data_IF_302338161803
#
_entry.id   IF_302338161803
#
_cell.length_a   1.000
_cell.length_b   1.000
_cell.length_c   1.000
_cell.angle_alpha   90.00
_cell.angle_beta   90.00
_cell.angle_gamma   90.00
#
_symmetry.space_group_name_H-M   'P 1'
#
loop_
_entity.id
_entity.type
_entity.pdbx_description
1 polymer ?
#
# COMPACT_ATOMS: atom_id res chain seq x y z
N UNK A 1 -15.29 -17.82 22.30
CA UNK A 1 -14.89 -17.10 23.51
C UNK A 1 -13.20 -16.64 23.12
N UNK A 2 -12.57 -15.37 23.34
CA UNK A 2 -11.42 -15.00 22.90
C UNK A 2 -10.41 -15.96 23.65
N UNK A 3 -9.59 -16.86 23.13
CA UNK A 3 -7.82 -17.40 23.86
C UNK A 3 -7.29 -16.16 24.40
N UNK A 4 -7.51 -16.11 25.55
CA UNK A 4 -6.82 -14.71 26.60
C UNK A 4 -5.36 -15.42 26.27
N UNK A 5 -4.47 -16.11 26.54
CA UNK A 5 -3.01 -16.59 26.19
C UNK A 5 -2.69 -16.34 25.32
N UNK A 6 -3.14 -16.85 23.97
CA UNK A 6 -2.57 -16.17 22.18
C UNK A 6 -3.48 -15.08 21.92
N UNK A 7 -4.31 -13.94 22.75
CA UNK A 7 -4.42 -12.50 22.78
C UNK A 7 -2.99 -11.76 23.06
N UNK A 8 -2.87 -12.44 24.42
CA UNK A 8 -1.65 -11.69 25.08
C UNK A 8 -0.31 -12.22 23.75
N UNK A 9 -0.44 -13.23 23.80
CA UNK A 9 1.05 -13.81 22.58
C UNK A 9 1.01 -12.83 21.20
N UNK A 10 -0.10 -12.45 20.82
CA UNK A 10 -0.06 -11.51 20.11
C UNK A 10 0.18 -10.28 20.24
N UNK A 11 -0.63 -9.38 20.96
CA UNK A 11 -0.11 -8.44 22.29
C UNK A 11 1.38 -7.89 22.04
N UNK A 12 2.16 -8.97 22.33
CA UNK A 12 3.60 -8.81 22.52
C UNK A 12 4.42 -8.88 21.41
N UNK A 13 3.79 -9.75 20.16
CA UNK A 13 4.23 -9.09 19.06
C UNK A 13 4.03 -8.27 18.28
N UNK A 14 2.69 -7.59 18.13
CA UNK A 14 2.75 -6.33 17.40
C UNK A 14 3.26 -5.25 18.55
N UNK A 15 3.41 -5.86 19.52
CA UNK A 15 4.53 -4.51 20.21
C UNK A 15 6.16 -4.46 19.63
N UNK A 16 6.18 -5.58 19.04
CA UNK A 16 7.75 -5.62 18.81
C UNK A 16 7.80 -4.20 17.66
N UNK A 17 6.34 -3.89 16.61
CA UNK A 17 6.40 -2.48 15.76
C UNK A 17 5.96 -1.56 16.42
N UNK A 18 5.29 -1.63 17.75
CA UNK A 18 4.70 -0.84 18.31
C UNK A 18 4.25 -0.93 19.49
N UNK A 19 4.86 0.07 20.15
CA UNK A 19 5.94 -0.27 21.73
C UNK A 19 4.53 0.15 22.16
N UNK A 20 4.03 -0.26 23.42
CA UNK A 20 2.67 -0.12 24.46
C UNK A 20 2.36 1.22 25.08
N UNK A 21 4.00 2.05 25.23
CA UNK A 21 4.17 3.33 26.25
C UNK A 21 4.37 4.61 25.09
N UNK A 22 4.80 4.14 23.92
CA UNK A 22 5.18 5.14 23.43
C UNK A 22 5.22 4.55 21.36
N UNK A 23 4.00 5.16 20.85
CA UNK A 23 3.19 4.49 19.83
C UNK A 23 4.19 4.73 18.29
N UNK A 24 4.55 6.20 18.80
CA UNK A 24 5.57 6.95 17.72
C UNK A 24 7.08 6.65 18.04
N UNK A 25 7.33 5.42 18.95
CA UNK A 25 8.28 5.24 18.95
C UNK A 25 8.74 3.51 18.04
N UNK A 26 9.37 2.93 17.56
CA UNK A 26 9.54 1.74 17.12
C UNK A 26 9.63 2.26 15.38
N UNK A 27 8.52 1.25 14.54
CA UNK A 27 8.48 1.21 13.07
C UNK A 27 8.06 3.18 12.64
N UNK A 28 7.46 3.84 13.67
CA UNK A 28 6.64 4.94 13.13
C UNK A 28 8.07 6.00 13.12
N UNK A 29 8.40 5.87 14.10
CA UNK A 29 10.10 6.43 14.21
C UNK A 29 11.09 6.41 13.23
N UNK A 30 11.10 5.24 13.07
CA UNK A 30 12.21 4.54 11.91
C UNK A 30 11.63 5.08 10.52
N UNK A 31 10.43 4.75 10.39
CA UNK A 31 10.05 5.28 8.61
C UNK A 31 10.05 6.72 8.43
N UNK A 32 10.10 7.45 9.59
CA UNK A 32 10.35 9.14 9.76
C UNK A 32 11.52 8.69 9.48
N UNK A 33 12.53 8.61 10.26
CA UNK A 33 13.73 8.88 9.77
C UNK A 33 14.50 8.22 8.29
N UNK A 34 14.00 7.47 8.40
CA UNK A 34 14.57 6.51 6.82
C UNK A 34 14.11 7.60 5.77
N UNK A 35 12.67 8.13 5.51
CA UNK A 35 12.03 9.13 4.53
C UNK A 35 13.29 10.45 4.66
N UNK A 36 13.22 10.77 5.87
CA UNK A 36 14.37 11.61 5.54
C UNK A 36 15.73 11.89 5.20
N UNK A 37 16.47 10.38 5.47
CA UNK A 37 17.10 10.15 4.75
C UNK A 37 17.52 10.31 3.26
N UNK A 38 16.55 9.26 2.69
CA UNK A 38 16.08 9.41 1.18
C UNK A 38 15.93 11.13 0.86
N UNK A 39 15.50 12.17 1.30
CA UNK A 39 15.04 13.22 1.24
C UNK A 39 16.31 13.76 1.06
N UNK A 40 17.03 13.19 1.33
CA UNK A 40 18.57 14.39 0.99
C UNK A 40 19.65 13.49 0.29
N UNK A 41 19.25 12.74 -0.55
CA UNK A 41 20.15 12.23 -1.66
C UNK A 41 20.05 13.22 -2.70
N UNK A 42 21.04 13.35 -3.34
CA UNK A 42 20.68 14.34 -4.55
C UNK A 42 21.12 13.25 -5.89
N UNK A 43 21.50 11.56 -5.90
CA UNK A 43 21.84 11.27 -7.08
C UNK A 43 19.93 10.56 -6.98
N UNK A 44 19.29 11.18 -7.96
CA UNK A 44 18.29 10.11 -8.07
C UNK A 44 18.02 8.71 -8.20
N UNK A 45 19.50 7.75 -8.92
CA UNK A 45 19.49 6.58 -8.73
C UNK A 45 19.39 6.14 -7.55
N UNK A 46 20.25 6.66 -7.09
CA UNK A 46 20.70 5.72 -5.25
C UNK A 46 19.17 6.29 -4.67
N UNK A 47 18.59 7.24 -4.73
CA UNK A 47 17.65 8.09 -4.18
C UNK A 47 16.20 6.72 -4.63
N UNK A 48 16.16 6.23 -5.34
CA UNK A 48 15.40 5.27 -6.30
C UNK A 48 15.37 4.22 -5.58
N UNK A 49 16.53 3.01 -5.79
CA UNK A 49 16.92 2.41 -4.82
C UNK A 49 16.81 2.16 -3.76
N UNK A 50 17.13 3.49 -2.60
CA UNK A 50 16.71 3.47 -1.18
C UNK A 50 15.22 3.52 -0.90
N UNK A 51 14.63 4.49 -1.93
CA UNK A 51 12.90 4.43 -1.46
C UNK A 51 12.45 3.04 -1.77
N UNK A 52 12.91 2.34 -2.64
CA UNK A 52 12.23 1.22 -3.45
C UNK A 52 13.15 -0.01 -1.76
N UNK A 53 14.07 -0.27 -1.70
CA UNK A 53 14.28 -0.71 -0.79
C UNK A 53 13.60 -0.67 1.08
N UNK A 54 13.76 0.71 1.38
CA UNK A 54 12.94 1.58 2.66
C UNK A 54 11.21 0.80 2.37
N UNK A 55 10.52 1.36 1.13
CA UNK A 55 9.30 0.76 1.05
C UNK A 55 8.78 -0.63 0.83
N UNK A 56 9.71 -1.77 0.47
CA UNK A 56 9.78 -3.29 0.77
C UNK A 56 9.63 -3.91 2.57
N UNK A 57 10.92 -2.93 2.76
CA UNK A 57 11.07 -3.31 4.36
C UNK A 57 9.60 -2.72 5.22
N UNK A 58 9.34 -1.55 4.94
CA UNK A 58 8.26 -0.65 5.74
C UNK A 58 6.88 -1.69 5.30
N UNK A 59 6.67 -1.83 4.31
CA UNK A 59 5.10 -2.71 3.75
C UNK A 59 4.97 -3.87 4.15
N UNK A 60 6.24 -4.74 4.39
CA UNK A 60 6.09 -5.94 5.01
C UNK A 60 5.81 -5.71 6.66
N UNK A 61 6.91 -5.03 7.09
CA UNK A 61 6.58 -4.74 8.35
C UNK A 61 4.84 -4.17 8.60
N UNK A 62 4.15 -3.55 7.80
CA UNK A 62 2.92 -3.30 8.16
C UNK A 62 1.98 -4.54 7.91
N UNK A 63 2.07 -5.12 6.91
CA UNK A 63 1.28 -6.55 6.70
C UNK A 63 1.72 -7.45 7.95
N UNK A 64 2.61 -7.91 8.74
CA UNK A 64 2.92 -8.34 9.82
C UNK A 64 2.00 -7.86 10.96
N UNK A 65 1.93 -6.56 11.68
CA UNK A 65 1.69 -5.93 12.53
C UNK A 65 0.03 -5.67 12.09
N UNK A 66 -0.31 -5.69 11.01
CA UNK A 66 -1.49 -5.80 11.03
C UNK A 66 -2.45 -7.17 10.76
N UNK A 67 -1.36 -8.49 10.91
CA UNK A 67 -1.78 -9.32 10.82
C UNK A 67 -2.01 -9.88 12.79
N UNK A 68 -1.16 -9.05 13.49
CA UNK A 68 -1.16 -9.60 14.95
C UNK A 68 -2.14 -8.79 15.16
N UNK A 69 -2.39 -7.55 14.91
CA UNK A 69 -3.82 -6.73 15.11
C UNK A 69 -5.01 -7.35 15.20
N UNK A 70 -5.35 -7.96 13.87
CA UNK A 70 -6.45 -8.85 13.48
C UNK A 70 -6.07 -9.85 14.77
N UNK A 71 -5.23 -10.74 14.71
CA UNK A 71 -5.63 -12.09 15.19
C UNK A 71 -5.07 -12.01 16.57
N UNK A 72 -4.94 -11.16 17.30
CA UNK A 72 -5.22 -10.71 18.22
C UNK A 72 -6.63 -10.42 19.28
N UNK A 73 -7.38 -9.52 17.92
CA UNK A 73 -8.59 -8.78 18.20
C UNK A 73 -8.07 -7.89 18.96
N UNK A 74 -6.72 -6.84 18.74
CA UNK A 74 -6.17 -5.79 19.60
C UNK A 74 -7.14 -4.67 20.09
N UNK A 75 -7.93 -4.63 18.77
CA UNK A 75 -9.33 -3.53 18.62
C UNK A 75 -9.64 -3.72 20.37
N UNK A 76 -10.38 -5.01 20.56
CA UNK A 76 -10.78 -5.18 21.92
C UNK A 76 -10.37 -4.62 23.24
N UNK A 77 -8.85 -4.37 23.06
CA UNK A 77 -7.70 -4.09 24.11
C UNK A 77 -8.03 -2.83 24.12
N UNK A 78 -8.80 -2.07 23.88
CA UNK A 78 -8.19 -0.63 23.43
C UNK A 78 -7.25 -0.12 22.54
N UNK A 79 -6.51 -0.58 21.66
CA UNK A 79 -5.75 -0.22 20.99
C UNK A 79 -5.98 0.03 20.07
N UNK A 80 -5.88 1.42 19.00
CA UNK A 80 -6.35 2.38 18.17
C UNK A 80 -6.05 1.96 17.14
N UNK A 81 -6.52 1.19 15.61
CA UNK A 81 -6.01 0.80 14.58
C UNK A 81 -5.28 2.27 14.22
N UNK A 82 -6.68 3.24 13.86
CA UNK A 82 -5.99 4.68 13.48
C UNK A 82 -5.04 5.17 13.88
N UNK A 83 -4.79 5.14 14.76
CA UNK A 83 -3.36 5.42 15.89
C UNK A 83 -1.96 4.65 16.24
N UNK A 84 -1.95 3.20 15.56
CA UNK A 84 -0.76 2.44 15.13
C UNK A 84 -0.90 2.34 13.38
N UNK A 85 -1.81 1.43 12.81
CA UNK A 85 -1.38 0.71 11.57
C UNK A 85 -2.00 1.83 10.45
N UNK A 86 -2.96 2.59 10.89
CA UNK A 86 -3.56 3.80 9.76
C UNK A 86 -2.35 4.93 9.52
N UNK A 87 -1.88 5.19 10.53
CA UNK A 87 -0.52 6.25 10.76
C UNK A 87 0.42 5.81 10.12
N UNK A 88 1.26 4.24 10.20
CA UNK A 88 2.28 3.74 9.59
C UNK A 88 2.12 3.63 8.08
N UNK A 89 0.44 3.10 7.99
CA UNK A 89 0.49 2.97 6.33
C UNK A 89 0.36 4.77 5.44
N UNK A 90 -0.07 5.12 6.32
CA UNK A 90 0.37 6.74 5.42
C UNK A 90 1.42 7.02 5.44
N UNK A 91 2.55 7.22 6.15
CA UNK A 91 4.14 6.83 5.96
C UNK A 91 4.75 6.22 5.23
N UNK A 92 3.96 5.20 5.00
CA UNK A 92 4.87 3.76 3.72
C UNK A 92 3.54 4.53 2.24
N UNK A 93 3.11 5.18 2.33
CA UNK A 93 2.56 5.99 1.08
C UNK A 93 3.13 7.37 0.59
N UNK A 94 4.03 7.68 1.87
CA UNK A 94 4.63 8.48 1.78
C UNK A 94 6.11 8.63 0.95
N UNK A 95 6.73 7.41 1.25
CA UNK A 95 7.83 6.49 0.48
C UNK A 95 7.64 5.96 -0.74
N UNK A 96 6.12 5.51 -0.97
CA UNK A 96 5.59 5.22 -2.10
C UNK A 96 5.83 6.42 -3.36
N UNK A 97 5.12 7.50 -2.58
CA UNK A 97 5.19 8.89 -3.55
C UNK A 97 6.27 9.63 -3.91
N UNK A 98 7.58 8.92 -3.07
CA UNK A 98 8.94 9.55 -3.43
C UNK A 98 9.39 8.89 -4.76
N UNK A 99 9.31 6.99 -4.53
CA UNK A 99 10.18 6.32 -5.32
C UNK A 99 9.13 7.04 -6.95
N UNK A 100 7.55 7.30 -6.79
CA UNK A 100 6.77 7.68 -8.18
C UNK A 100 7.61 8.72 -8.38
N UNK A 101 7.78 9.81 -7.73
CA UNK A 101 8.33 11.14 -8.15
C UNK A 101 10.15 10.96 -8.77
N UNK A 102 10.55 10.00 -8.03
CA UNK A 102 12.22 10.11 -8.43
C UNK A 102 12.24 9.06 -9.68
N UNK A 103 11.10 8.24 -9.85
CA UNK A 103 11.19 7.71 -11.53
C UNK A 103 11.02 8.55 -12.59
N UNK A 104 9.46 9.42 -12.04
CA UNK A 104 9.43 10.24 -13.38
C UNK A 104 10.50 11.57 -13.12
N UNK A 105 11.47 11.58 -12.86
CA UNK A 105 12.90 12.80 -12.93
C UNK A 105 13.66 12.32 -13.54
N UNK A 106 13.87 10.50 -13.32
CA UNK A 106 15.07 9.93 -14.02
C UNK A 106 14.48 9.90 -15.35
N UNK A 107 13.54 9.53 -15.85
CA UNK A 107 12.77 9.39 -17.23
C UNK A 107 12.58 10.65 -17.37
N UNK A 108 12.98 11.84 -17.15
CA UNK A 108 13.17 12.97 -17.49
C UNK A 108 14.52 13.34 -17.98
N UNK A 109 14.68 13.09 -16.91
CA UNK A 109 16.34 13.62 -17.71
C UNK A 109 17.22 12.59 -18.81
N UNK A 110 16.75 11.12 -18.31
CA UNK A 110 17.20 10.47 -19.87
C UNK A 110 16.40 10.90 -21.22
N UNK A 111 14.68 11.58 -21.28
CA UNK A 111 14.38 12.69 -22.55
C UNK A 111 15.27 13.53 -22.72
N UNK A 112 15.82 13.78 -21.90
CA UNK A 112 16.56 15.40 -22.04
C UNK A 112 18.59 15.39 -22.53
N UNK A 113 18.92 14.22 -22.23
CA UNK A 113 19.88 13.75 -22.99
C UNK A 113 19.94 12.75 -24.56
N UNK A 114 19.27 12.47 -25.09
CA UNK A 114 18.70 11.96 -26.09
C UNK A 114 19.31 13.08 -27.03
N UNK A 115 20.61 12.66 -27.88
CA UNK A 115 20.83 13.26 -28.81
C UNK A 115 20.46 13.93 -29.78
N UNK A 116 19.66 15.20 -30.51
CA UNK A 116 18.67 15.33 -31.36
C UNK A 116 19.67 14.71 -32.47
N UNK A 117 19.67 13.37 -33.18
CA UNK A 117 20.04 13.42 -34.58
C UNK A 117 19.28 13.82 -34.98
N UNK A 118 19.71 15.16 -35.47
CA UNK A 118 19.28 15.86 -37.11
C UNK A 118 20.62 16.34 -37.34
N UNK A 119 20.82 15.87 -38.51
CA UNK A 119 22.16 16.24 -39.85
C UNK A 119 23.33 15.17 -39.18
N UNK A 120 23.06 14.21 -39.32
CA UNK A 120 24.05 13.05 -40.00
C UNK A 120 23.79 12.91 -41.37
N UNK A 121 24.71 13.87 -41.84
CA UNK A 121 25.21 13.32 -43.02
C UNK A 121 25.51 12.74 -43.99
N UNK A 122 24.61 11.92 -44.98
CA UNK A 122 24.72 10.18 -45.41
C UNK A 122 26.15 9.98 -45.19
N UNK A 123 26.30 9.03 -44.85
CA UNK A 123 27.95 8.63 -44.66
C UNK A 123 27.58 7.65 -45.90
N UNK A 124 28.82 8.00 -46.72
CA UNK A 124 29.92 7.60 -47.88
C UNK A 124 29.56 5.90 -47.53
N UNK A 125 29.24 5.26 -48.31
CA UNK A 125 29.56 3.60 -48.52
C UNK A 125 30.87 3.66 -47.84
N UNK A 126 31.04 3.19 -46.95
CA UNK A 126 32.65 2.49 -46.82
C UNK A 126 31.96 1.03 -46.69
N UNK A 127 32.39 0.18 -47.68
CA UNK A 127 31.68 -1.55 -47.47
C UNK A 127 32.93 -1.69 -46.26
N UNK A 128 32.53 -2.19 -44.81
CA UNK A 128 33.16 -2.18 -44.00
C UNK A 128 34.12 -3.97 -44.41
N UNK A 129 35.44 -4.21 -44.02
CA UNK A 129 35.80 -5.29 -44.00
C UNK A 129 34.78 -6.23 -43.15
N UNK A 130 34.67 -7.58 -43.25
CA UNK A 130 33.55 -7.77 -42.33
C UNK A 130 34.32 -7.72 -40.90
N UNK A 131 34.06 -7.08 -40.22
CA UNK A 131 34.26 -7.28 -38.54
C UNK A 131 33.59 -8.26 -38.35
N UNK A 132 34.30 -9.18 -37.72
CA UNK A 132 33.99 -10.03 -37.01
C UNK A 132 33.02 -10.02 -35.51
N UNK A 133 31.84 -9.98 -36.12
CA UNK A 133 30.79 -9.27 -35.17
C UNK A 133 30.84 -10.52 -33.19
N UNK A 134 31.55 -9.69 -32.82
CA UNK A 134 31.35 -10.65 -31.48
C UNK A 134 30.66 -9.77 -30.43
N UNK A 135 29.81 -11.09 -30.16
CA UNK A 135 28.46 -10.56 -29.26
C UNK A 135 28.98 -11.17 -28.19
N UNK A 136 28.62 -9.98 -27.65
CA UNK A 136 28.18 -9.98 -25.61
C UNK A 136 26.80 -10.82 -25.21
N UNK A 137 26.92 -11.83 -23.98
CA UNK A 137 25.97 -11.97 -23.46
C UNK A 137 25.14 -10.99 -22.73
N UNK A 138 23.78 -10.83 -22.66
CA UNK A 138 23.80 -9.09 -22.23
C UNK A 138 23.12 -9.49 -20.41
N UNK A 139 23.37 -10.76 -20.01
CA UNK A 139 23.38 -11.58 -18.31
C UNK A 139 24.40 -11.34 -17.71
N UNK A 140 25.31 -12.07 -18.17
CA UNK A 140 26.79 -12.71 -17.77
C UNK A 140 27.62 -11.72 -18.50
N UNK A 141 27.78 -10.86 -19.09
CA UNK A 141 28.49 -10.25 -19.88
C UNK A 141 29.83 -10.95 -20.73
N UNK A 142 29.39 -12.58 -20.90
CA UNK A 142 30.52 -13.47 -21.22
C UNK A 142 30.63 -12.86 -23.07
N UNK A 143 31.50 -13.43 -23.61
CA UNK A 143 31.56 -13.20 -25.06
C UNK A 143 31.44 -14.19 -25.65
N UNK A 144 30.54 -14.14 -27.02
CA UNK A 144 29.76 -15.43 -27.74
C UNK A 144 30.76 -15.21 -28.79
N UNK A 145 31.29 -16.41 -29.24
CA UNK A 145 32.01 -16.61 -30.21
C UNK A 145 30.78 -16.77 -31.42
N UNK A 146 31.78 -16.06 -32.54
CA UNK A 146 31.16 -16.44 -34.02
C UNK A 146 30.92 -17.74 -34.11
N UNK A 147 29.37 -17.94 -34.40
CA UNK A 147 29.07 -19.61 -34.82
C UNK A 147 28.73 -20.56 -33.74
N UNK A 148 28.71 -19.94 -32.25
CA UNK A 148 28.06 -20.22 -30.78
C UNK A 148 27.00 -20.13 -30.97
N UNK A 149 26.34 -21.73 -30.65
CA UNK A 149 24.69 -21.23 -30.09
C UNK A 149 24.58 -19.85 -29.25
N UNK A 150 23.72 -19.21 -29.00
CA UNK A 150 23.15 -18.12 -28.05
C UNK A 150 21.68 -18.11 -28.35
N UNK A 151 20.96 -17.97 -26.79
CA UNK A 151 19.24 -17.50 -26.92
C UNK A 151 18.65 -15.85 -27.10
N UNK A 152 18.05 -16.09 -27.76
CA UNK A 152 17.32 -14.39 -28.18
C UNK A 152 15.31 -14.86 -27.60
N UNK A 153 15.28 -13.19 -27.56
CA UNK A 153 13.43 -13.41 -27.69
C UNK A 153 13.23 -13.12 -29.13
N UNK A 154 12.22 -14.27 -29.69
CA UNK A 154 11.79 -13.84 -31.04
C UNK A 154 10.72 -12.77 -31.05
N UNK A 155 9.70 -12.34 -29.84
CA UNK A 155 9.11 -11.70 -29.95
C UNK A 155 9.02 -10.23 -29.13
N UNK A 156 10.08 -10.15 -28.30
CA UNK A 156 10.35 -8.84 -28.06
C UNK A 156 11.76 -7.94 -28.82
N UNK A 157 12.16 -8.36 -29.76
CA UNK A 157 12.69 -7.50 -30.70
C UNK A 157 13.46 -6.57 -30.16
N UNK A 158 14.30 -7.02 -29.46
CA UNK A 158 15.51 -6.16 -28.39
C UNK A 158 16.87 -6.09 -28.64
N UNK A 159 17.11 -7.09 -29.45
CA UNK A 159 18.17 -7.67 -30.08
C UNK A 159 19.42 -7.98 -28.97
N UNK A 160 18.53 -8.49 -27.54
CA UNK A 160 19.44 -8.84 -26.62
C UNK A 160 19.60 -10.54 -26.97
N UNK A 161 21.12 -11.08 -26.69
CA UNK A 161 21.56 -12.19 -26.75
C UNK A 161 22.19 -12.88 -25.73
N UNK A 162 22.12 -14.10 -25.48
CA UNK A 162 22.45 -14.72 -24.14
C UNK A 162 22.66 -15.68 -24.47
N UNK A 163 24.17 -16.26 -23.92
CA UNK A 163 25.11 -17.48 -23.86
C UNK A 163 24.76 -18.88 -23.67
N UNK A 164 23.83 -18.87 -23.22
CA UNK A 164 22.99 -20.05 -22.37
C UNK A 164 21.38 -19.46 -22.00
N UNK A 165 20.41 -20.64 -21.80
CA UNK A 165 19.40 -20.78 -21.26
C UNK A 165 19.04 -20.04 -19.98
N UNK A 166 19.97 -20.34 -19.24
CA UNK A 166 19.85 -19.99 -17.78
C UNK A 166 20.06 -18.65 -17.97
N UNK A 167 21.10 -17.58 -18.84
CA UNK A 167 21.00 -15.98 -18.94
C UNK A 167 20.04 -15.33 -19.84
N UNK A 168 19.33 -16.27 -20.33
CA UNK A 168 18.10 -16.06 -20.70
C UNK A 168 17.00 -16.18 -19.98
N UNK A 169 16.81 -16.77 -19.41
CA UNK A 169 15.48 -17.10 -18.04
C UNK A 169 15.88 -16.32 -17.52
N UNK A 170 17.12 -15.99 -16.41
CA UNK A 170 17.08 -15.11 -15.33
C UNK A 170 17.33 -13.39 -16.04
N UNK A 171 17.33 -13.49 -17.46
CA UNK A 171 17.13 -11.66 -17.87
C UNK A 171 15.50 -11.43 -18.11
N UNK A 172 15.15 -12.87 -18.47
CA UNK A 172 13.16 -12.28 -18.74
C UNK A 172 12.37 -12.71 -18.13
N UNK A 173 12.88 -13.57 -16.97
CA UNK A 173 11.94 -14.54 -16.19
C UNK A 173 11.13 -13.74 -14.84
N UNK A 174 9.95 -13.62 -15.04
CA UNK A 174 9.38 -13.04 -13.75
C UNK A 174 9.12 -14.22 -12.71
N UNK A 175 8.89 -13.37 -11.57
CA UNK A 175 9.19 -14.28 -10.15
C UNK A 175 7.44 -14.17 -9.71
N UNK A 176 7.08 -15.62 -9.92
CA UNK A 176 5.97 -16.07 -9.35
C UNK A 176 5.43 -15.55 -7.86
N UNK A 177 4.18 -14.32 -7.87
CA UNK A 177 3.65 -13.75 -6.89
C UNK A 177 3.51 -14.67 -5.78
N UNK A 178 3.45 -15.66 -6.16
CA UNK A 178 2.55 -17.10 -5.29
C UNK A 178 3.94 -18.15 -4.66
N UNK A 179 4.44 -18.67 -5.40
CA UNK A 179 5.41 -19.91 -4.98
C UNK A 179 6.83 -19.20 -5.02
N UNK A 180 6.90 -17.51 -5.17
CA UNK A 180 8.31 -17.40 -5.39
C UNK A 180 9.75 -17.64 -6.57
N UNK A 181 9.00 -18.76 -7.23
CA UNK A 181 9.82 -19.32 -8.42
C UNK A 181 9.86 -18.33 -9.47
N UNK A 182 11.33 -18.48 -9.84
CA UNK A 182 11.38 -17.72 -11.55
C UNK A 182 10.65 -18.67 -12.93
N UNK A 183 9.68 -17.69 -13.58
CA UNK A 183 9.81 -18.32 -14.79
C UNK A 183 9.28 -17.56 -16.12
N UNK A 184 9.57 -18.16 -16.86
CA UNK A 184 9.70 -17.76 -18.27
C UNK A 184 7.90 -17.28 -19.07
N UNK A 185 7.36 -18.03 -18.70
CA UNK A 185 6.09 -17.88 -19.29
C UNK A 185 4.77 -17.51 -17.86
N UNK A 186 4.45 -16.18 -18.22
CA UNK A 186 3.94 -15.60 -16.71
C UNK A 186 2.40 -15.33 -16.96
N UNK A 187 1.49 -15.21 -15.96
CA UNK A 187 0.02 -15.01 -15.93
C UNK A 187 -0.29 -13.52 -15.29
N UNK A 188 -0.63 -12.49 -16.12
CA UNK A 188 -1.24 -11.60 -15.21
C UNK A 188 -2.35 -11.53 -14.39
N UNK A 189 -2.21 -10.97 -12.76
CA UNK A 189 -3.34 -11.02 -12.19
C UNK A 189 -4.25 -9.95 -13.27
N UNK A 190 -5.94 -10.24 -13.45
CA UNK A 190 -6.87 -9.88 -14.15
C UNK A 190 -6.86 -8.27 -12.91
N UNK A 191 -7.26 -8.14 -11.72
CA UNK A 191 -7.15 -6.83 -11.11
C UNK A 191 -6.21 -6.01 -10.79
N UNK A 192 -4.81 -7.03 -10.22
CA UNK A 192 -3.78 -6.60 -10.15
C UNK A 192 -2.61 -6.48 -10.83
N UNK A 193 -2.48 -6.03 -12.30
CA UNK A 193 -1.34 -6.35 -13.23
C UNK A 193 0.13 -6.50 -12.51
N UNK A 194 0.06 -6.46 -11.73
CA UNK A 194 1.83 -5.83 -10.49
C UNK A 194 1.67 -7.41 -10.72
N UNK A 195 1.11 -8.11 -10.21
CA UNK A 195 1.01 -9.88 -9.24
C UNK A 195 1.16 -10.84 -10.90
N UNK A 196 2.11 -11.44 -10.87
CA UNK A 196 1.97 -12.47 -11.89
C UNK A 196 2.40 -13.68 -11.03
N UNK A 197 1.40 -14.76 -11.86
CA UNK A 197 2.28 -15.81 -11.51
C UNK A 197 2.45 -16.74 -12.59
N UNK A 198 2.82 -18.13 -12.13
CA UNK A 198 3.50 -19.31 -13.07
C UNK A 198 1.95 -20.30 -13.34
N UNK A 199 2.08 -20.87 -13.97
CA UNK A 199 0.93 -21.57 -15.02
C UNK A 199 0.50 -22.61 -13.37
N UNK A 200 1.39 -23.23 -12.68
CA UNK A 200 0.48 -24.30 -11.80
C UNK A 200 -0.21 -23.37 -10.93
N UNK A 201 0.40 -22.40 -10.05
CA UNK A 201 -0.15 -20.88 -9.44
C UNK A 201 -1.05 -20.50 -10.34
N UNK A 202 -1.40 -19.85 -11.28
CA UNK A 202 -2.35 -19.51 -11.99
C UNK A 202 -3.41 -20.50 -11.98
N UNK A 203 -3.12 -21.77 -12.50
CA UNK A 203 -4.28 -23.15 -12.17
C UNK A 203 -4.71 -23.46 -11.34
N UNK A 204 -4.20 -23.68 -10.21
CA UNK A 204 -4.39 -23.39 -8.56
C UNK A 204 -5.42 -22.05 -8.31
N UNK A 205 -5.46 -21.46 -8.72
CA UNK A 205 -6.32 -20.13 -8.53
C UNK A 205 -7.99 -20.13 -9.29
N UNK A 206 -7.35 -20.63 -10.51
CA UNK A 206 -8.92 -20.85 -10.87
C UNK A 206 -9.44 -21.89 -10.22
N UNK A 207 -9.28 -22.72 -9.64
CA UNK A 207 -9.94 -23.92 -8.56
C UNK A 207 -10.43 -23.30 -7.27
N UNK A 208 -9.90 -22.21 -6.81
CA UNK A 208 -9.75 -21.99 -5.42
C UNK A 208 -10.90 -21.37 -5.31
N UNK A 209 -12.24 -21.39 -4.65
CA UNK A 209 -13.15 -20.32 -4.01
C UNK A 209 -12.58 -19.64 -2.93
N UNK A 210 -13.05 -18.11 -3.13
CA UNK A 210 -12.74 -16.80 -2.41
C UNK A 210 -13.46 -16.69 -1.14
N UNK A 211 -14.56 -17.78 -0.90
CA UNK A 211 -15.36 -17.37 0.28
C UNK A 211 -14.66 -18.55 1.19
N UNK A 212 -14.44 -20.01 1.06
CA UNK A 212 -13.84 -20.87 1.98
C UNK A 212 -12.56 -21.45 1.84
N UNK A 213 -11.47 -20.80 0.71
CA UNK A 213 -10.29 -20.75 0.08
C UNK A 213 -9.79 -22.61 0.05
N UNK A 214 -10.79 -23.04 -0.78
CA UNK A 214 -10.57 -24.72 -0.69
C UNK A 214 -10.67 -24.52 -2.29
N UNK A 215 -9.46 -25.61 -2.73
CA UNK A 215 -9.75 -26.36 -4.42
C UNK A 215 -10.76 -26.54 -4.40
N UNK A 216 -11.59 -26.66 -5.38
CA UNK A 216 -13.10 -27.09 -6.26
C UNK A 216 -12.82 -28.02 -7.39
N UNK A 217 -12.50 -29.03 -7.79
CA UNK A 217 -12.71 -29.46 -8.74
C UNK A 217 -14.59 -29.62 -9.43
N UNK A 218 -14.91 -28.76 -10.08
CA UNK A 218 -16.25 -28.87 -11.18
C UNK A 218 -16.56 -27.75 -10.98
N UNK A 219 -18.05 -27.92 -11.17
CA UNK A 219 -18.78 -26.14 -11.39
C UNK A 219 -18.65 -25.48 -10.30
N UNK A 220 -18.41 -24.14 -10.37
CA UNK A 220 -18.86 -22.83 -9.27
C UNK A 220 -20.45 -22.67 -9.52
N UNK A 221 -20.41 -22.08 -7.75
CA UNK A 221 -21.71 -21.83 -7.81
C UNK A 221 -22.19 -20.16 -8.66
N UNK A 222 -21.52 -19.52 -8.21
CA UNK A 222 -21.54 -17.98 -8.74
C UNK A 222 -19.69 -17.52 -8.89
N UNK A 223 -19.78 -16.43 -10.36
CA UNK A 223 -18.54 -15.90 -10.46
C UNK A 223 -18.98 -14.84 -10.31
N UNK A 224 -17.92 -13.56 -9.79
CA UNK A 224 -18.71 -11.90 -9.43
C UNK A 224 -16.78 -11.08 -9.64
N UNK A 225 -16.62 -10.02 -10.06
CA UNK A 225 -15.65 -9.92 -10.31
C UNK A 225 -13.93 -10.54 -10.24
N UNK A 226 -14.14 -11.32 -11.31
CA UNK A 226 -13.21 -13.13 -11.55
C UNK A 226 -12.99 -13.38 -10.12
N UNK A 227 -13.30 -13.34 -8.93
CA UNK A 227 -13.79 -14.24 -8.01
C UNK A 227 -14.98 -15.29 -8.00
N UNK A 228 -14.51 -16.49 -7.30
CA UNK A 228 -15.35 -18.00 -8.26
C UNK A 228 -15.91 -18.20 -6.82
N UNK A 229 -16.99 -18.74 -6.20
CA UNK A 229 -17.52 -19.38 -5.47
C UNK A 229 -18.27 -20.76 -5.46
N UNK A 230 -17.60 -21.55 -4.23
CA UNK A 230 -18.20 -22.88 -4.54
C UNK A 230 -19.65 -23.43 -4.00
N UNK A 231 -19.87 -22.38 -3.31
CA UNK A 231 -21.55 -22.62 -2.67
C UNK A 231 -21.79 -21.18 -2.59
N UNK A 232 -23.70 -21.36 -2.22
CA UNK A 232 -24.77 -20.32 -2.24
C UNK A 232 -23.84 -19.17 -0.61
N UNK A 233 -23.37 -20.10 0.35
CA UNK A 233 -22.92 -19.01 1.80
C UNK A 233 -21.66 -19.05 1.88
N UNK A 234 -21.20 -19.32 0.28
CA UNK A 234 -19.31 -18.73 0.29
C UNK A 234 -19.31 -17.26 -0.29
N UNK A 235 -20.52 -17.67 -1.71
CA UNK A 235 -21.05 -16.14 -2.08
C UNK A 235 -21.53 -15.33 -1.18
N UNK A 236 -22.07 -15.40 -0.58
CA UNK A 236 -22.81 -14.80 0.50
C UNK A 236 -22.21 -14.12 1.50
N UNK A 237 -20.96 -15.16 1.76
CA UNK A 237 -20.19 -14.40 2.97
C UNK A 237 -19.43 -13.47 2.69
N UNK A 238 -18.95 -13.29 1.44
CA UNK A 238 -17.93 -12.55 0.73
C UNK A 238 -18.89 -11.49 -0.23
N UNK A 239 -19.60 -11.82 -0.58
CA UNK A 239 -20.29 -10.62 -1.64
C UNK A 239 -21.73 -10.13 -1.21
N UNK A 240 -22.27 -11.17 -0.26
CA UNK A 240 -23.92 -10.61 0.22
C UNK A 240 -23.55 -9.14 1.02
N UNK A 241 -24.94 -9.05 0.95
CA UNK A 241 -25.31 -7.96 1.17
C UNK A 241 -25.13 -8.10 2.34
N UNK A 242 -25.03 -6.98 3.98
CA UNK A 242 -25.82 -7.48 5.42
C UNK A 242 -27.05 -6.88 5.51
N UNK A 243 -27.82 -7.75 6.30
CA UNK A 243 -29.25 -7.43 6.36
C UNK A 243 -29.15 -5.86 7.64
N UNK A 244 -29.59 -4.90 6.73
CA UNK A 244 -29.64 -3.62 7.92
C UNK A 244 -30.17 -3.63 9.08
N UNK A 245 -30.85 -4.58 9.93
CA UNK A 245 -31.51 -4.81 11.01
C UNK A 245 -30.75 -6.05 11.99
N UNK A 246 -29.96 -7.00 11.62
CA UNK A 246 -28.81 -7.90 12.12
C UNK A 246 -27.24 -7.92 11.76
N UNK A 247 -26.83 -7.16 10.69
CA UNK A 247 -25.61 -7.00 9.90
C UNK A 247 -25.14 -8.61 9.62
N UNK A 248 -26.55 -9.32 9.95
CA UNK A 248 -26.03 -11.16 9.07
C UNK A 248 -25.87 -10.97 8.01
N UNK A 249 -24.91 -11.58 6.90
CA UNK A 249 -25.30 -11.83 5.53
C UNK A 249 -26.42 -12.62 4.81
N UNK A 250 -26.93 -11.68 4.20
CA UNK A 250 -28.60 -12.37 3.64
C UNK A 250 -28.13 -13.48 2.44
N UNK A 251 -28.47 -14.87 3.09
CA UNK A 251 -28.62 -15.06 1.71
C UNK A 251 -29.86 -15.00 0.74
N UNK A 252 -30.92 -14.60 1.50
CA UNK A 252 -32.45 -14.00 0.53
C UNK A 252 -32.59 -13.18 0.92
N UNK A 253 -32.54 -12.10 -0.12
CA UNK A 253 -33.23 -10.66 0.37
C UNK A 253 -34.73 -10.39 -0.09
N UNK A 254 -35.15 -9.44 0.58
CA UNK A 254 -36.42 -8.51 0.33
C UNK A 254 -36.17 -7.32 0.10
N UNK A 255 -36.15 -6.89 -0.90
CA UNK A 255 -36.85 -5.55 -0.77
C UNK A 255 -38.11 -4.75 -0.37
N UNK A 256 -37.78 -3.77 0.39
CA UNK A 256 -38.91 -3.37 1.22
C UNK A 256 -39.84 -2.57 0.22
N UNK A 257 -41.24 -2.57 0.14
CA UNK A 257 -41.83 -2.06 -0.90
C UNK A 257 -41.87 -0.45 -0.91
N UNK A 258 -41.70 0.18 0.40
CA UNK A 258 -41.68 1.76 0.42
C UNK A 258 -40.08 2.26 0.03
N UNK A 259 -39.14 1.21 0.79
CA UNK A 259 -37.58 2.00 1.09
C UNK A 259 -36.95 0.79 0.01
N UNK A 260 -36.79 0.86 -1.25
CA UNK A 260 -35.99 0.22 -1.93
C UNK A 260 -34.26 -0.59 -1.17
N UNK A 261 -33.74 0.85 -1.05
CA UNK A 261 -32.51 0.37 -0.45
C UNK A 261 -32.15 -0.39 0.89
N UNK A 262 -33.44 -0.87 1.54
CA UNK A 262 -33.21 -1.32 2.76
C UNK A 262 -33.27 -3.21 2.08
N UNK A 263 -32.18 -3.69 2.45
CA UNK A 263 -32.20 -5.27 2.48
C UNK A 263 -32.42 -6.32 4.06
N UNK A 264 -33.56 -6.85 3.71
CA UNK A 264 -34.15 -7.74 5.25
C UNK A 264 -33.66 -9.02 5.23
N UNK A 265 -33.23 -9.85 5.88
CA UNK A 265 -32.91 -11.14 5.74
C UNK A 265 -34.27 -11.85 6.08
N UNK A 266 -34.61 -13.36 5.74
CA UNK A 266 -35.88 -13.61 5.62
C UNK A 266 -36.03 -14.43 7.39
N UNK A 267 -34.67 -14.26 8.50
CA UNK A 267 -35.15 -14.41 9.83
C UNK A 267 -35.53 -12.76 10.84
N UNK A 268 -35.32 -11.72 10.09
CA UNK A 268 -35.68 -10.69 10.77
C UNK A 268 -37.26 -9.96 10.18
N UNK A 269 -37.24 -10.53 8.64
CA UNK A 269 -38.71 -9.99 8.28
C UNK A 269 -39.77 -11.51 9.17
N UNK A 270 -39.11 -12.46 8.86
CA UNK A 270 -40.26 -13.63 10.15
C UNK A 270 -40.33 -12.65 11.48
N UNK A 271 -39.50 -12.58 12.06
CA UNK A 271 -39.41 -11.61 13.56
C UNK A 271 -40.21 -10.71 13.23
N UNK A 272 -40.20 -10.02 12.07
CA UNK A 272 -41.56 -8.42 12.20
C UNK A 272 -42.67 -8.66 11.77
N UNK A 273 -43.06 -10.16 11.16
CA UNK A 273 -44.03 -10.68 10.88
C UNK A 273 -45.18 -10.79 12.18
N UNK A 274 -44.63 -11.95 12.99
CA UNK A 274 -44.92 -12.06 14.13
C UNK A 274 -44.80 -11.14 15.28
N UNK A 275 -44.11 -9.95 14.87
CA UNK A 275 -44.55 -8.64 16.21
C UNK A 275 -45.15 -7.59 15.01
N UNK A 276 -46.25 -7.29 14.95
CA UNK A 276 -46.73 -5.35 14.83
C UNK A 276 -45.59 -4.42 15.99
N UNK A 277 -44.50 -3.83 15.19
CA UNK A 277 -43.93 -3.40 15.76
C UNK A 277 -44.45 -1.87 14.92
N UNK A 278 -45.29 -1.48 15.85
CA UNK A 278 -45.76 0.22 15.04
C UNK A 278 -44.39 0.97 14.83
N UNK A 279 -43.95 0.36 13.81
CA UNK A 279 -42.54 1.34 13.50
C UNK A 279 -42.98 2.60 12.44
N UNK A 280 -43.32 3.52 13.38
CA UNK A 280 -43.87 4.72 12.65
C UNK A 280 -42.06 5.24 12.39
N UNK A 281 -41.72 4.89 10.92
CA UNK A 281 -40.89 5.48 9.87
C UNK A 281 -40.40 6.78 10.64
N UNK A 282 -41.59 7.58 10.14
CA UNK A 282 -41.28 9.31 10.71
C UNK A 282 -40.76 9.72 11.97
N UNK A 283 -41.46 8.77 12.90
CA UNK A 283 -40.54 9.18 14.02
C UNK A 283 -39.03 9.39 14.52
N UNK A 284 -39.09 7.72 13.95
CA UNK A 284 -37.55 7.09 13.75
C UNK A 284 -36.62 8.06 13.07
N UNK A 285 -36.66 8.41 12.05
CA UNK A 285 -36.20 9.44 10.65
C UNK A 285 -36.00 10.77 11.45
N UNK A 286 -36.76 11.22 12.21
CA UNK A 286 -36.63 12.62 13.16
C UNK A 286 -35.75 12.41 14.13
N UNK A 287 -35.55 11.68 15.04
CA UNK A 287 -35.02 11.14 15.75
C UNK A 287 -33.40 11.36 15.41
N UNK A 288 -33.28 10.49 14.34
CA UNK A 288 -31.97 10.76 13.94
C UNK A 288 -31.52 12.03 13.14
N UNK A 289 -31.97 12.92 12.50
CA UNK A 289 -32.01 14.30 12.35
C UNK A 289 -31.83 14.82 13.41
N UNK A 290 -32.49 15.50 14.70
CA UNK A 290 -32.82 15.65 15.40
C UNK A 290 -30.79 15.17 16.01
N UNK A 291 -30.78 14.10 16.15
CA UNK A 291 -29.44 13.39 16.97
C UNK A 291 -28.48 13.98 15.88
N UNK A 292 -28.08 14.05 14.47
CA UNK A 292 -27.10 14.46 13.74
C UNK A 292 -26.81 16.04 13.92
N UNK A 293 -27.99 17.20 14.15
CA UNK A 293 -27.64 18.63 14.00
C UNK A 293 -27.23 18.74 15.48
N UNK A 294 -27.54 18.02 16.80
CA UNK A 294 -27.35 17.53 17.86
C UNK A 294 -26.02 17.95 17.48
N UNK A 295 -25.34 16.67 16.78
CA UNK A 295 -23.85 16.23 16.93
C UNK A 295 -23.22 17.56 16.39
N UNK A 296 -23.42 17.84 15.30
CA UNK A 296 -23.01 19.28 14.20
C UNK A 296 -22.69 20.12 15.20
N UNK A 297 -24.08 20.54 16.14
CA UNK A 297 -23.52 21.82 16.98
C UNK A 297 -22.56 21.64 17.70
N UNK A 298 -22.60 20.55 18.54
CA UNK A 298 -21.27 20.27 19.28
C UNK A 298 -19.59 20.10 19.20
N UNK A 299 -19.98 19.85 17.38
CA UNK A 299 -18.41 19.56 16.96
C UNK A 299 -18.55 21.37 16.30
N UNK A 300 -19.36 22.16 15.92
CA UNK A 300 -18.80 23.88 15.76
C UNK A 300 -18.62 24.12 16.97
N UNK A 301 -19.03 24.22 18.56
CA UNK A 301 -18.46 24.63 19.41
C UNK A 301 -17.44 24.08 20.11
N UNK A 302 -16.96 22.74 19.89
CA UNK A 302 -15.42 22.11 19.89
C UNK A 302 -14.61 22.61 19.51
N UNK A 303 -14.64 22.75 17.92
CA UNK A 303 -14.06 23.97 16.78
C UNK A 303 -13.46 25.24 17.13
N UNK A 304 -13.95 25.85 18.30
CA UNK A 304 -14.60 27.16 18.57
C UNK A 304 -13.28 27.47 19.41
N UNK A 305 -13.38 26.81 20.51
CA UNK A 305 -12.98 26.46 21.75
C UNK A 305 -11.58 26.48 21.68
N UNK A 306 -11.53 25.49 20.60
CA UNK A 306 -10.26 24.43 20.05
C UNK A 306 -8.90 25.84 19.14
N UNK A 307 -9.79 27.09 18.68
CA UNK A 307 -8.97 27.98 17.70
C UNK A 307 -8.70 29.16 18.97
N UNK A 308 -9.52 29.22 20.06
CA UNK A 308 -9.39 29.83 21.38
C UNK A 308 -7.72 29.68 22.03
N UNK A 309 -7.75 28.24 22.18
CA UNK A 309 -6.29 27.88 22.83
C UNK A 309 -4.77 28.45 21.38
N UNK A 310 -5.32 27.71 20.57
CA UNK A 310 -4.49 27.74 19.30
C UNK A 310 -3.60 29.34 19.20
N UNK A 311 -4.23 30.59 19.38
CA UNK A 311 -4.12 31.46 19.47
C UNK A 311 -3.21 32.00 20.92
N UNK A 312 -3.59 31.59 21.66
CA UNK A 312 -2.47 31.81 23.15
C UNK A 312 -1.11 30.70 22.92
N UNK A 313 -1.18 29.84 22.34
CA UNK A 313 -0.23 29.30 21.83
C UNK A 313 0.83 29.42 21.16
N UNK A 314 0.63 30.69 20.07
CA UNK A 314 1.37 31.38 19.15
C UNK A 314 1.71 32.87 20.06
N UNK A 315 0.70 32.84 20.64
CA UNK A 315 1.43 34.11 21.16
C UNK A 315 2.71 33.79 22.91
N UNK A 316 2.22 32.71 23.13
CA UNK A 316 3.59 32.30 24.07
C UNK A 316 5.39 32.28 23.76
N UNK A 317 5.06 31.37 22.37
CA UNK A 317 5.98 31.44 21.52
C UNK A 317 6.43 32.66 21.29
N UNK A 318 6.36 33.22 20.53
CA UNK A 318 6.86 34.89 19.95
C UNK A 318 6.93 35.48 21.35
N UNK A 319 6.93 35.68 21.78
CA UNK A 319 7.34 35.77 23.42
C UNK A 319 8.86 35.19 24.25
N UNK A 320 8.43 33.86 23.76
CA UNK A 320 9.94 32.92 23.75
C UNK A 320 10.89 33.50 22.96
N UNK A 321 10.75 33.21 21.75
CA UNK A 321 11.39 33.83 20.46
C UNK A 321 12.38 35.24 20.79
N UNK A 322 11.28 36.14 21.31
CA UNK A 322 11.78 37.33 21.81
C UNK A 322 12.87 37.30 22.97
N UNK A 323 12.89 36.89 24.10
CA UNK A 323 13.35 36.06 24.87
C UNK A 323 14.87 35.72 24.57
N UNK A 324 14.69 34.64 23.38
CA UNK A 324 16.40 34.12 22.81
C UNK A 324 16.85 35.21 21.68
N UNK A 325 16.10 36.35 21.47
CA UNK A 325 16.84 37.22 20.94
C UNK A 325 17.66 38.16 21.55
N UNK A 326 16.79 38.39 22.33
CA UNK A 326 17.66 39.20 23.62
C UNK A 326 18.77 38.77 24.05
N UNK A 327 18.85 37.40 24.39
CA UNK A 327 19.90 37.09 25.13
C UNK A 327 20.89 36.62 24.28
N UNK A 328 20.86 36.69 23.12
CA UNK A 328 22.11 36.17 21.93
C UNK A 328 22.26 37.72 21.70
N UNK A 329 21.82 39.11 21.88
CA UNK A 329 22.30 40.55 22.10
C UNK A 329 23.16 40.27 23.08
N UNK A 330 22.69 40.15 23.88
CA UNK A 330 23.45 40.05 25.70
C UNK A 330 24.88 39.70 25.63
N UNK A 331 24.81 38.25 24.69
CA UNK A 331 25.69 37.38 24.57
C UNK A 331 26.88 37.97 23.88
N UNK A 332 26.13 38.98 22.18
CA UNK A 332 27.20 39.62 21.82
C UNK A 332 27.92 40.17 22.38
N UNK A 333 27.16 41.68 23.03
CA UNK A 333 27.98 42.63 23.69
C UNK A 333 28.75 42.10 24.42
N UNK A 334 28.52 41.22 25.20
CA UNK A 334 29.41 40.43 26.27
C UNK A 334 30.72 40.02 25.54
N UNK A 335 30.59 39.16 24.23
CA UNK A 335 31.33 38.90 23.54
C UNK A 335 32.75 40.38 22.87
N UNK A 336 31.81 41.37 22.51
CA UNK A 336 32.72 42.33 22.17
C UNK A 336 33.01 43.20 23.30
N UNK A 337 32.79 43.07 24.20
CA UNK A 337 33.47 43.71 25.69
C UNK A 337 35.04 43.31 25.99
N UNK A 338 34.55 41.87 25.75
CA UNK A 338 36.23 41.18 25.96
C UNK A 338 36.99 41.46 24.60
N UNK A 339 36.49 41.44 23.99
CA UNK A 339 37.64 41.89 22.82
C UNK A 339 38.43 43.56 22.82
N UNK A 340 38.03 44.63 23.59
CA UNK A 340 37.85 45.79 23.97
C UNK A 340 38.62 46.02 25.07
N UNK A 341 38.81 44.87 26.15
CA UNK A 341 39.58 45.16 27.00
C UNK A 341 41.08 43.83 26.79
N UNK A 342 41.22 43.28 25.92
CA UNK A 342 42.29 42.52 25.87
C UNK A 342 43.18 43.38 24.40
#
# INVERSE_FOLDING_TARGET
MVDKDKQQAELRAFGLYFPQYDWEQGVLREIKKDLEKIKKITNLEEKYQKAKFFWDKHNTNEIYAKNHYISGELGKLGISFNDTIAKYRQLIRELWDLQIETIRELEKQKKSTKPSTKNQSKPKRYKPKPQQENWTCQECFSEIKTGEEYWYHTTKHDNKKFCSEECFSDHYSQTCSNCFKKTLEYYPDKQYPSLVYCWDCQQEREYICWGCAKTKEGDYYAEKDSSKYCSKECYARMCGELCNYCANNVLEFYHDEENRNIIICVDCKKKGEDKKFDFDGKKHVKDIVEAMKKAMKEKSEKEQNNNKDSADDQAIERERERERANLNTIRLMTSLSLIILN
#
